data_IF_481200991474
#
_entry.id   IF_481200991474
#
_cell.length_a   1.000
_cell.length_b   1.000
_cell.length_c   1.000
_cell.angle_alpha   90.00
_cell.angle_beta   90.00
_cell.angle_gamma   90.00
#
_symmetry.space_group_name_H-M   'P 1'
#
loop_
_entity.id
_entity.type
_entity.pdbx_description
1 polymer ?
#
# COMPACT_ATOMS: atom_id res chain seq x y z
N UNK A 1 -5.23 11.23 18.68
CA UNK A 1 -4.30 11.97 17.63
C UNK A 1 -5.27 12.32 17.49
N UNK A 2 -5.12 13.61 17.22
CA UNK A 2 -6.00 14.90 16.59
C UNK A 2 -5.27 15.68 15.31
N UNK A 3 -4.17 15.39 14.71
CA UNK A 3 -3.22 15.78 13.99
C UNK A 3 -2.74 17.54 14.10
N UNK A 4 -3.09 17.78 15.78
CA UNK A 4 -1.97 19.19 16.10
C UNK A 4 -0.96 19.24 15.76
N UNK A 5 -0.22 20.18 15.74
CA UNK A 5 1.32 20.20 15.20
C UNK A 5 1.97 20.39 17.13
N UNK A 6 2.96 19.54 16.94
CA UNK A 6 3.72 19.02 17.81
C UNK A 6 5.06 20.36 17.68
N UNK A 7 6.33 20.20 18.46
CA UNK A 7 7.08 20.64 19.00
C UNK A 7 8.05 20.08 17.66
N UNK A 8 8.85 21.17 16.67
CA UNK A 8 9.77 20.94 15.32
C UNK A 8 10.77 20.22 16.43
N UNK A 9 12.06 19.38 15.52
CA UNK A 9 12.98 19.00 16.11
C UNK A 9 14.24 18.53 14.85
N UNK A 10 15.62 19.01 15.63
CA UNK A 10 16.61 18.80 14.22
C UNK A 10 16.75 17.63 14.22
N UNK A 11 16.89 17.31 13.69
CA UNK A 11 17.58 15.78 12.90
C UNK A 11 19.06 15.39 13.49
N UNK A 12 19.85 15.08 14.20
CA UNK A 12 20.78 14.44 14.99
C UNK A 12 21.84 13.37 14.29
N UNK A 13 21.12 12.51 13.46
CA UNK A 13 22.29 11.55 12.44
C UNK A 13 21.11 11.17 11.12
N UNK A 14 21.84 10.62 10.15
CA UNK A 14 20.98 9.63 8.96
C UNK A 14 19.61 8.95 9.56
N UNK A 15 18.76 8.75 9.04
CA UNK A 15 17.72 8.09 8.61
C UNK A 15 17.37 7.32 7.86
N UNK A 16 16.13 7.00 7.29
CA UNK A 16 15.72 6.42 6.45
C UNK A 16 14.20 6.28 5.87
N UNK A 17 13.77 6.25 4.89
CA UNK A 17 12.26 6.00 4.66
C UNK A 17 12.21 5.23 3.49
N UNK A 18 10.96 4.62 3.80
CA UNK A 18 10.07 4.01 2.52
C UNK A 18 8.85 4.01 1.93
N UNK A 19 8.67 4.21 0.92
CA UNK A 19 7.19 4.07 0.57
C UNK A 19 6.88 3.10 -0.40
N UNK A 20 5.72 1.93 0.23
CA UNK A 20 5.77 0.92 -0.76
C UNK A 20 4.44 1.42 -1.58
N UNK A 21 4.32 0.58 -2.78
CA UNK A 21 2.75 0.50 -3.45
C UNK A 21 1.81 -0.11 -2.70
N UNK A 22 0.35 0.44 -2.12
CA UNK A 22 -0.31 -0.41 -1.32
C UNK A 22 0.14 -0.62 0.10
N UNK A 23 1.38 -0.56 0.66
CA UNK A 23 1.64 -0.93 1.60
C UNK A 23 1.65 0.33 2.65
N UNK A 24 1.76 0.21 3.85
CA UNK A 24 2.94 0.94 5.06
C UNK A 24 3.89 1.73 4.98
N UNK A 25 4.05 3.04 4.41
CA UNK A 25 5.49 3.10 4.57
C UNK A 25 6.11 3.06 5.94
N UNK A 26 7.45 3.42 6.28
CA UNK A 26 8.09 3.38 7.22
C UNK A 26 9.83 4.17 7.13
N UNK A 27 9.76 4.76 8.26
CA UNK A 27 10.83 6.05 8.56
C UNK A 27 11.35 5.62 10.04
N UNK A 28 12.72 6.41 9.80
CA UNK A 28 13.07 6.48 11.74
C UNK A 28 13.40 7.98 11.16
N UNK A 29 13.44 8.50 12.52
CA UNK A 29 14.14 9.65 12.81
C UNK A 29 15.28 9.70 14.11
N UNK A 30 16.27 10.02 14.01
CA UNK A 30 17.45 10.46 14.75
C UNK A 30 17.48 11.76 15.56
N UNK A 31 16.97 11.81 16.51
CA UNK A 31 17.29 13.27 16.90
C UNK A 31 17.88 13.14 18.26
N UNK A 32 18.52 13.97 18.93
CA UNK A 32 19.20 14.49 20.17
C UNK A 32 18.19 14.62 21.54
N UNK A 33 18.77 13.73 22.31
CA UNK A 33 18.23 13.14 23.81
C UNK A 33 17.97 14.72 24.64
N UNK A 34 18.82 15.66 24.56
CA UNK A 34 18.01 17.28 24.89
C UNK A 34 17.29 17.42 24.43
N UNK A 35 17.08 17.56 22.90
CA UNK A 35 15.77 17.78 22.48
C UNK A 35 14.66 16.97 23.44
N UNK A 36 14.66 16.09 23.10
CA UNK A 36 13.46 15.03 23.25
C UNK A 36 13.46 14.82 25.36
N UNK A 37 14.43 15.13 25.74
CA UNK A 37 13.91 15.76 27.36
C UNK A 37 13.12 17.09 27.41
N UNK A 38 13.18 18.02 26.54
CA UNK A 38 12.34 19.16 26.57
C UNK A 38 11.16 19.06 26.65
N UNK A 39 10.72 17.68 25.97
CA UNK A 39 9.12 17.31 25.74
C UNK A 39 8.83 16.74 27.00
N UNK A 40 7.24 16.76 27.26
CA UNK A 40 6.65 15.92 27.65
C UNK A 40 6.64 14.13 27.23
N UNK A 41 6.75 12.99 28.21
CA UNK A 41 6.51 12.00 27.72
C UNK A 41 5.75 11.34 27.10
N UNK A 42 4.91 12.16 27.47
CA UNK A 42 3.20 11.79 26.33
C UNK A 42 3.73 12.29 24.46
N UNK A 43 4.48 13.16 24.71
CA UNK A 43 4.92 13.62 22.88
C UNK A 43 5.90 12.77 22.17
N UNK A 44 5.94 11.59 22.74
CA UNK A 44 6.91 10.58 22.27
C UNK A 44 6.62 9.11 22.13
N UNK A 45 5.50 9.20 23.32
CA UNK A 45 4.72 7.79 23.53
C UNK A 45 4.21 7.16 21.82
N UNK A 46 4.89 5.50 22.25
CA UNK A 46 4.01 4.61 20.96
C UNK A 46 2.74 5.04 20.81
N UNK A 47 2.22 5.26 19.44
CA UNK A 47 0.41 4.98 18.94
C UNK A 47 -0.22 6.37 19.52
N UNK A 48 0.55 6.75 20.21
CA UNK A 48 0.00 8.70 20.54
C UNK A 48 0.10 9.47 19.80
N UNK A 49 1.41 9.39 19.37
CA UNK A 49 2.41 10.90 18.68
C UNK A 49 2.67 10.39 17.24
N UNK A 50 2.71 10.95 16.63
CA UNK A 50 3.41 10.59 15.14
C UNK A 50 4.49 12.10 14.60
N UNK A 51 5.23 11.51 14.02
CA UNK A 51 6.18 12.33 13.07
C UNK A 51 5.70 12.57 11.75
N UNK A 52 6.16 13.89 12.05
CA UNK A 52 6.28 14.29 9.94
C UNK A 52 7.46 14.99 9.54
N UNK A 53 7.84 14.25 8.48
CA UNK A 53 8.95 14.62 7.82
C UNK A 53 8.21 15.41 6.49
N UNK A 54 9.00 16.87 6.07
CA UNK A 54 8.47 17.51 5.21
C UNK A 54 9.60 17.78 4.10
N UNK A 55 9.55 17.55 3.07
CA UNK A 55 10.16 18.36 2.26
C UNK A 55 10.18 19.90 1.84
N UNK A 56 11.25 20.57 1.97
CA UNK A 56 11.02 22.33 1.56
C UNK A 56 11.35 22.37 0.20
N UNK A 57 10.19 22.97 -0.34
CA UNK A 57 10.64 23.51 -1.96
C UNK A 57 11.38 24.69 -2.07
N UNK A 58 11.87 25.22 -3.19
CA UNK A 58 12.62 26.10 -3.42
C UNK A 58 11.80 27.60 -2.87
N UNK A 59 10.67 27.38 -3.14
CA UNK A 59 9.77 28.56 -2.37
C UNK A 59 9.66 29.03 -1.12
N UNK A 60 10.04 27.92 -0.51
CA UNK A 60 10.45 27.97 0.97
C UNK A 60 8.84 27.34 1.99
N UNK A 61 7.70 26.59 0.68
CA UNK A 61 6.55 25.74 1.01
C UNK A 61 7.11 24.64 1.55
N UNK A 62 6.24 24.07 2.43
CA UNK A 62 6.71 22.34 3.17
C UNK A 62 5.27 21.31 2.50
N UNK A 63 5.88 20.19 1.75
CA UNK A 63 5.25 19.48 1.36
C UNK A 63 5.52 17.83 2.57
N UNK A 64 4.17 17.83 3.61
CA UNK A 64 4.17 16.29 4.20
C UNK A 64 4.58 15.23 3.07
N UNK A 65 6.19 14.87 3.34
CA UNK A 65 6.50 13.33 2.51
C UNK A 65 5.56 12.08 3.24
N UNK A 66 6.71 11.89 4.53
CA UNK A 66 6.23 10.58 5.11
C UNK A 66 5.65 11.69 6.45
N UNK A 67 4.42 10.29 7.18
CA UNK A 67 4.11 10.77 8.27
C UNK A 67 3.65 9.86 9.02
N UNK A 68 3.41 9.67 10.18
CA UNK A 68 2.80 8.10 11.21
C UNK A 68 3.33 8.50 12.19
N UNK A 69 2.52 7.51 13.15
CA UNK A 69 2.84 7.03 14.77
C UNK A 69 4.10 6.71 14.97
N UNK A 70 4.92 7.06 15.80
CA UNK A 70 6.09 6.26 16.46
C UNK A 70 5.33 4.80 16.70
N UNK A 71 6.02 3.52 16.52
CA UNK A 71 5.87 2.27 16.84
C UNK A 71 6.00 1.21 18.09
N UNK A 72 6.92 2.11 18.35
CA UNK A 72 8.16 1.45 19.53
C UNK A 72 8.62 2.44 20.23
N UNK A 73 9.25 2.12 21.49
CA UNK A 73 9.93 2.84 22.81
C UNK A 73 11.54 3.06 21.44
N UNK A 74 12.13 4.36 21.76
CA UNK A 74 12.95 4.84 20.97
C UNK A 74 14.52 3.58 21.47
N UNK A 75 15.35 3.77 20.22
CA UNK A 75 16.66 3.20 20.49
C UNK A 75 17.12 4.09 20.79
N UNK A 76 18.29 3.81 21.44
CA UNK A 76 19.08 5.00 22.45
C UNK A 76 20.28 4.80 22.60
N UNK A 77 21.05 5.81 22.40
CA UNK A 77 23.12 5.95 22.21
C UNK A 77 23.05 6.83 23.53
N UNK A 78 24.33 7.42 24.20
CA UNK A 78 24.55 8.10 25.39
C UNK A 78 23.91 9.60 24.73
N UNK A 79 23.81 10.00 23.54
CA UNK A 79 23.59 10.87 22.90
C UNK A 79 21.87 11.36 21.97
N UNK A 80 21.73 10.52 21.40
CA UNK A 80 21.02 10.11 20.60
C UNK A 80 19.74 9.35 20.69
N UNK A 81 18.13 9.49 20.74
CA UNK A 81 17.33 8.64 20.42
C UNK A 81 16.60 8.34 19.18
N UNK A 82 16.52 7.63 18.57
CA UNK A 82 16.25 6.71 17.23
C UNK A 82 14.52 6.56 17.42
N UNK A 83 13.42 7.33 16.61
CA UNK A 83 12.03 6.30 16.80
C UNK A 83 11.80 6.48 15.61
N UNK A 84 11.30 4.97 15.14
CA UNK A 84 10.71 3.75 14.54
C UNK A 84 9.49 4.68 14.45
N UNK A 85 9.26 5.10 13.44
CA UNK A 85 7.52 5.10 12.59
C UNK A 85 7.34 4.52 11.22
N UNK A 86 5.73 4.37 11.48
CA UNK A 86 5.17 4.02 10.01
C UNK A 86 3.91 4.66 10.01
N UNK A 87 3.46 4.79 8.29
CA UNK A 87 2.24 5.07 8.11
C UNK A 87 1.32 5.04 8.67
N UNK A 88 -0.01 5.78 8.39
CA UNK A 88 -1.04 5.89 9.56
C UNK A 88 -1.57 4.33 9.39
N UNK A 89 -1.69 3.40 8.74
CA UNK A 89 -1.82 2.18 8.14
C UNK A 89 -1.61 1.42 9.34
N UNK A 90 -0.36 1.44 10.06
CA UNK A 90 -0.28 0.45 11.51
C UNK A 90 -0.83 0.71 12.79
N UNK A 91 -1.71 1.89 12.41
CA UNK A 91 -2.84 2.28 13.52
C UNK A 91 -3.80 1.46 12.88
N UNK A 92 -4.43 1.05 11.67
CA UNK A 92 -5.73 0.59 10.92
C UNK A 92 -4.92 -1.12 11.25
N UNK A 93 -3.89 -1.30 11.12
CA UNK A 93 -3.30 -3.01 11.23
C UNK A 93 -3.81 -3.46 12.29
N UNK A 94 -4.06 -2.50 13.55
CA UNK A 94 -4.20 -2.48 15.04
C UNK A 94 -6.10 -2.70 15.48
N UNK A 95 -6.36 -2.14 14.38
CA UNK A 95 -8.08 -2.02 14.62
C UNK A 95 -8.79 -3.32 13.46
N UNK A 96 -10.25 -3.89 14.18
CA UNK A 96 -10.55 -4.83 13.99
C UNK A 96 -11.94 -4.53 13.36
N UNK A 97 -12.25 -4.65 12.37
CA UNK A 97 -13.72 -4.16 11.87
C UNK A 97 -14.82 -5.13 12.72
N UNK A 98 -15.98 -4.14 12.82
CA UNK A 98 -16.52 -4.66 13.77
C UNK A 98 -18.83 -4.46 13.33
N UNK A 99 -19.09 -4.85 13.00
CA UNK A 99 -20.47 -4.32 12.87
C UNK A 99 -21.11 -3.35 13.79
N UNK A 100 -20.88 -3.48 15.00
CA UNK A 100 -21.04 -2.69 16.06
C UNK A 100 -19.85 -3.38 17.18
N UNK A 101 -19.55 -2.09 17.90
CA UNK A 101 -19.50 -1.95 18.91
C UNK A 101 -20.01 -2.48 20.09
N UNK A 102 -19.34 -3.68 21.10
CA UNK A 102 -20.42 -3.81 21.97
C UNK A 102 -20.64 -3.37 23.20
N UNK A 103 -21.28 -2.60 23.28
CA UNK A 103 -22.34 -1.74 24.20
C UNK A 103 -22.12 -1.86 25.34
N UNK A 104 -21.67 -3.14 26.24
CA UNK A 104 -20.88 -3.26 27.10
C UNK A 104 -20.19 -4.75 27.08
N UNK A 105 -19.23 -4.63 28.07
CA UNK A 105 -18.54 -5.71 28.58
C UNK A 105 -19.46 -6.97 28.54
N UNK A 106 -20.50 -7.28 28.37
CA UNK A 106 -21.55 -8.24 28.79
C UNK A 106 -21.35 -9.61 28.03
N UNK A 107 -21.37 -10.63 28.21
CA UNK A 107 -21.37 -12.04 27.49
C UNK A 107 -22.44 -11.64 26.33
N UNK A 108 -23.59 -11.48 26.62
CA UNK A 108 -24.64 -11.27 25.82
C UNK A 108 -23.88 -10.16 24.62
N UNK A 109 -24.20 -8.82 24.85
CA UNK A 109 -23.48 -8.24 23.78
C UNK A 109 -22.49 -8.65 23.38
N UNK A 110 -21.34 -9.43 23.90
CA UNK A 110 -20.47 -10.28 22.88
C UNK A 110 -20.55 -11.00 21.74
N UNK A 111 -21.82 -12.14 22.24
CA UNK A 111 -22.42 -12.84 21.21
C UNK A 111 -23.36 -12.12 20.52
N UNK A 112 -24.02 -11.19 20.36
CA UNK A 112 -24.71 -10.21 19.37
C UNK A 112 -23.49 -9.62 18.61
N UNK A 113 -22.67 -9.26 18.69
CA UNK A 113 -21.49 -8.95 17.78
C UNK A 113 -20.97 -9.55 16.90
N UNK A 114 -20.79 -10.95 17.31
CA UNK A 114 -20.38 -12.25 16.89
C UNK A 114 -21.22 -12.37 15.80
N UNK A 115 -22.83 -12.24 16.12
CA UNK A 115 -23.99 -12.88 14.75
C UNK A 115 -23.70 -11.92 14.26
N UNK A 116 -23.29 -10.57 14.33
CA UNK A 116 -23.63 -9.19 13.17
C UNK A 116 -23.02 -9.13 11.87
N UNK A 117 -23.06 -8.89 10.48
CA UNK A 117 -21.96 -8.32 9.47
C UNK A 117 -22.23 -7.25 9.16
N UNK A 118 -21.05 -7.31 8.36
CA UNK A 118 -21.25 -5.48 7.73
C UNK A 118 -20.92 -6.15 5.99
N UNK A 119 -22.10 -5.34 5.24
CA UNK A 119 -22.43 -6.25 3.87
C UNK A 119 -22.26 -4.37 3.32
N UNK A 120 -21.07 -4.42 2.15
CA UNK A 120 -21.48 -3.51 1.35
C UNK A 120 -22.09 -3.70 -0.17
N UNK A 121 -22.82 -3.71 -0.89
CA UNK A 121 -23.40 -4.02 -2.46
C UNK A 121 -23.63 -3.09 -2.89
N UNK A 122 -23.24 -3.31 -4.35
CA UNK A 122 -22.95 -2.07 -5.33
C UNK A 122 -22.35 -1.22 -5.26
N UNK A 123 -20.88 -0.95 -4.66
CA UNK A 123 -19.64 -0.45 -4.91
C UNK A 123 -18.50 -0.75 -4.96
N UNK A 124 -17.71 0.20 -5.77
CA UNK A 124 -16.36 -0.34 -6.04
C UNK A 124 -15.69 -0.26 -5.25
N UNK A 125 -14.43 -1.72 -5.11
CA UNK A 125 -13.65 -2.28 -4.39
C UNK A 125 -12.91 -0.76 -3.22
N UNK A 126 -12.56 0.23 -4.05
CA UNK A 126 -11.89 1.50 -3.44
C UNK A 126 -12.83 2.92 -2.80
N UNK A 127 -14.03 2.82 -3.29
CA UNK A 127 -15.45 2.81 -2.18
C UNK A 127 -15.77 2.35 -1.16
N UNK A 128 -15.24 0.50 -0.86
CA UNK A 128 -15.11 -0.56 0.16
C UNK A 128 -13.77 0.11 1.31
N UNK A 129 -13.48 -0.01 0.30
CA UNK A 129 -11.39 0.78 1.13
C UNK A 129 -12.36 1.25 1.93
N UNK A 130 -12.85 2.84 1.22
CA UNK A 130 -13.02 4.29 2.11
C UNK A 130 -14.10 3.30 3.43
N UNK A 131 -14.98 2.59 3.31
CA UNK A 131 -16.34 2.12 4.26
C UNK A 131 -15.55 1.56 5.40
N UNK A 132 -14.44 0.48 5.06
CA UNK A 132 -13.88 0.24 5.81
C UNK A 132 -13.47 0.70 7.13
N UNK A 133 -12.22 1.86 6.15
CA UNK A 133 -11.64 2.58 6.88
C UNK A 133 -12.62 3.52 7.89
N UNK A 134 -13.59 3.89 7.75
CA UNK A 134 -14.57 4.82 8.12
C UNK A 134 -15.14 4.23 9.61
N UNK A 135 -15.31 2.70 9.20
CA UNK A 135 -15.97 2.17 10.59
C UNK A 135 -15.19 1.59 11.12
N UNK A 136 -13.44 1.37 10.68
CA UNK A 136 -12.29 1.19 11.34
C UNK A 136 -12.24 2.42 12.49
N UNK A 137 -12.79 3.45 12.52
CA UNK A 137 -12.84 5.11 12.94
C UNK A 137 -13.81 4.96 14.15
N UNK A 138 -14.96 4.65 13.78
CA UNK A 138 -16.66 4.61 13.92
C UNK A 138 -15.93 3.96 15.50
N UNK A 139 -15.27 4.08 16.44
CA UNK A 139 -15.12 3.23 17.58
C UNK A 139 -14.78 4.52 18.58
N UNK A 140 -15.26 4.10 19.65
CA UNK A 140 -14.83 4.86 21.25
C UNK A 140 -13.02 4.75 21.44
N UNK A 141 -12.66 6.58 20.93
CA UNK A 141 -11.48 6.76 20.94
C UNK A 141 -10.50 6.64 19.58
N UNK A 142 -11.46 5.91 18.62
CA UNK A 142 -11.31 5.79 17.45
C UNK A 142 -10.87 6.66 16.19
N UNK A 143 -11.28 8.04 16.68
CA UNK A 143 -10.89 9.20 15.91
C UNK A 143 -9.47 9.47 14.71
N UNK A 144 -9.48 9.78 13.96
CA UNK A 144 -7.98 9.84 13.17
C UNK A 144 -8.18 10.78 12.59
N UNK A 145 -6.91 11.92 12.29
CA UNK A 145 -7.13 13.18 11.13
C UNK A 145 -6.77 12.35 9.65
N UNK A 146 -7.84 10.82 9.55
CA UNK A 146 -7.89 11.02 7.67
C UNK A 146 -9.17 11.40 7.38
N UNK A 147 -8.86 11.84 5.98
CA UNK A 147 -10.14 12.47 5.44
C UNK A 147 -10.38 11.66 4.07
N UNK A 148 -11.31 11.96 3.26
CA UNK A 148 -11.21 10.75 1.85
C UNK A 148 -11.65 11.65 0.77
N UNK A 149 -10.56 11.68 -0.23
CA UNK A 149 -10.09 12.37 -1.30
C UNK A 149 -10.50 11.56 -2.44
N UNK A 150 -10.99 10.44 -2.80
CA UNK A 150 -11.98 9.97 -3.79
C UNK A 150 -13.34 9.81 -4.27
N UNK A 151 -13.78 9.99 -4.99
CA UNK A 151 -15.23 9.81 -5.59
C UNK A 151 -15.71 8.95 -4.53
N UNK A 152 -17.11 8.38 -4.12
CA UNK A 152 -17.72 7.57 -3.74
C UNK A 152 -17.92 6.61 -5.00
N UNK A 153 -18.08 5.50 -5.43
CA UNK A 153 -18.52 4.80 -7.10
C UNK A 153 -19.74 3.82 -6.20
N UNK A 154 -21.10 4.03 -6.77
CA UNK A 154 -22.17 2.93 -6.53
C UNK A 154 -22.96 2.71 -7.71
N UNK A 155 -23.57 1.60 -8.06
CA UNK A 155 -23.94 0.96 -8.80
C UNK A 155 -24.31 -0.88 -9.24
N UNK A 156 -25.69 -1.24 -9.03
CA UNK A 156 -25.66 -2.71 -9.22
C UNK A 156 -24.78 -3.62 -9.49
N UNK A 157 -24.52 -3.25 -10.71
CA UNK A 157 -23.12 -4.47 -11.60
C UNK A 157 -21.52 -4.11 -10.27
N UNK A 158 -21.53 -3.38 -9.83
CA UNK A 158 -20.34 -3.18 -8.90
C UNK A 158 -20.32 -3.76 -8.15
N UNK A 159 -19.40 -3.77 -6.84
CA UNK A 159 -18.63 -5.11 -6.29
C UNK A 159 -19.72 -5.60 -5.05
N UNK A 160 -19.66 -6.49 -4.18
CA UNK A 160 -20.53 -7.15 -2.84
C UNK A 160 -19.11 -7.51 -2.00
N UNK A 161 -18.86 -7.19 -0.88
CA UNK A 161 -18.23 -7.65 -0.06
C UNK A 161 -18.86 -7.68 1.54
N UNK A 162 -18.92 -8.62 2.22
CA UNK A 162 -19.91 -9.32 3.78
C UNK A 162 -18.52 -9.35 4.33
N UNK A 163 -18.44 -8.93 5.90
CA UNK A 163 -17.37 -9.22 6.86
C UNK A 163 -18.32 -9.41 7.90
N UNK A 164 -18.43 -10.85 8.29
CA UNK A 164 -18.76 -11.53 9.43
C UNK A 164 -18.31 -11.22 10.73
N UNK A 165 -18.88 -10.90 11.89
CA UNK A 165 -18.71 -10.43 13.30
C UNK A 165 -17.94 -11.62 13.63
N UNK A 166 -17.93 -12.68 13.68
CA UNK A 166 -17.81 -13.97 13.66
C UNK A 166 -16.33 -14.18 13.35
N UNK A 167 -15.69 -13.58 12.19
CA UNK A 167 -14.27 -13.39 11.86
C UNK A 167 -13.47 -12.46 12.15
N UNK A 168 -13.26 -11.73 13.42
CA UNK A 168 -12.69 -10.92 14.03
C UNK A 168 -11.35 -11.20 13.54
N UNK A 169 -10.67 -12.03 13.84
CA UNK A 169 -9.54 -12.50 13.77
C UNK A 169 -8.73 -12.16 12.22
N UNK A 170 -9.63 -12.11 11.04
CA UNK A 170 -9.39 -11.68 9.99
C UNK A 170 -9.68 -10.40 9.73
N UNK A 171 -10.66 -10.04 10.55
CA UNK A 171 -11.53 -8.58 9.86
C UNK A 171 -10.20 -7.41 10.64
N UNK A 172 -9.19 -7.25 10.63
CA UNK A 172 -8.19 -6.14 11.07
C UNK A 172 -8.07 -5.21 9.47
N UNK A 173 -8.25 -3.85 9.69
CA UNK A 173 -9.11 -2.84 9.19
C UNK A 173 -8.08 -3.21 7.64
N UNK A 174 -6.52 -2.64 8.16
CA UNK A 174 -5.26 -2.94 7.22
C UNK A 174 -5.44 -4.11 6.37
N UNK A 175 -5.52 -5.64 7.26
CA UNK A 175 -5.66 -6.82 6.06
C UNK A 175 -6.99 -6.95 5.19
N UNK A 176 -8.18 -6.22 5.45
CA UNK A 176 -9.10 -6.10 4.60
C UNK A 176 -8.85 -4.89 3.48
N UNK A 177 -7.97 -3.92 3.65
CA UNK A 177 -7.42 -3.48 2.15
C UNK A 177 -6.54 -3.64 1.63
N UNK A 178 -5.59 -4.36 2.30
CA UNK A 178 -4.83 -5.13 1.47
C UNK A 178 -5.01 -6.44 0.68
N UNK A 179 -6.15 -6.51 1.04
CA UNK A 179 -7.20 -8.26 0.35
C UNK A 179 -7.88 -7.45 -0.80
N UNK A 180 -8.17 -5.66 -0.57
CA UNK A 180 -9.48 -5.93 -1.60
C UNK A 180 -8.13 -4.84 -2.73
N UNK A 181 -7.00 -4.59 -2.53
CA UNK A 181 -6.29 -3.97 -3.74
C UNK A 181 -5.43 -5.20 -4.50
N UNK A 182 -5.41 -6.27 -3.75
CA UNK A 182 -4.83 -7.23 -4.31
C UNK A 182 -5.65 -8.73 -4.68
N UNK A 183 -7.11 -7.99 -5.40
CA UNK A 183 -7.74 -8.77 -6.12
C UNK A 183 -7.55 -8.60 -7.53
N UNK A 184 -7.68 -9.38 -8.87
CA UNK A 184 -7.80 -8.70 -10.11
C UNK A 184 -8.93 -7.36 -10.50
N UNK A 185 -8.05 -6.77 -10.84
CA UNK A 185 -8.64 -5.11 -10.91
C UNK A 185 -8.92 -4.76 -9.90
N UNK A 186 -8.39 -4.93 -8.37
CA UNK A 186 -8.00 -4.13 -7.08
C UNK A 186 -7.62 -2.81 -7.12
N UNK A 187 -8.20 -1.81 -6.78
CA UNK A 187 -7.80 -0.36 -6.64
C UNK A 187 -6.20 -0.15 -5.98
N UNK A 188 -5.58 0.89 -6.09
CA UNK A 188 -5.02 1.54 -5.31
C UNK A 188 -5.45 2.01 -4.46
N UNK A 189 -4.65 1.95 -3.11
CA UNK A 189 -5.05 2.35 -2.04
C UNK A 189 -3.74 3.28 -1.43
N UNK A 190 -3.56 4.46 -0.45
CA UNK A 190 -2.58 5.29 -0.57
C UNK A 190 -3.53 6.11 0.61
N UNK A 191 -2.24 6.23 1.82
CA UNK A 191 -2.55 7.48 3.02
C UNK A 191 -1.70 8.83 2.79
N UNK A 192 -1.69 9.27 2.18
CA UNK A 192 -0.87 10.59 1.87
C UNK A 192 -1.59 11.77 2.75
N UNK A 193 -0.03 12.49 3.54
CA UNK A 193 0.14 13.20 4.58
C UNK A 193 -0.02 14.52 3.56
N UNK A 194 -0.72 15.58 4.57
CA UNK A 194 -1.01 16.32 4.31
C UNK A 194 -1.17 17.60 5.07
N UNK A 195 -0.32 19.02 5.28
CA UNK A 195 -0.62 20.07 5.83
C UNK A 195 -1.64 20.66 5.68
N UNK A 196 -2.97 21.03 6.62
CA UNK A 196 -4.25 21.67 6.48
C UNK A 196 -3.40 23.35 6.39
N UNK A 197 -4.82 24.39 5.91
CA UNK A 197 -4.07 25.65 6.33
C UNK A 197 -4.04 25.97 7.57
N UNK A 198 -4.48 25.60 8.31
CA UNK A 198 -4.18 25.85 10.43
C UNK A 198 -3.40 25.19 10.83
N UNK A 199 -2.14 24.91 9.88
CA UNK A 199 -1.33 24.09 10.03
C UNK A 199 -1.35 22.89 10.68
N UNK A 200 -2.72 22.38 10.90
CA UNK A 200 -2.50 20.72 11.32
C UNK A 200 -2.56 19.71 10.14
N UNK A 201 -1.82 18.37 10.51
CA UNK A 201 -1.92 17.11 9.89
C UNK A 201 -2.83 16.77 10.13
N UNK A 202 -3.28 16.04 8.46
CA UNK A 202 -4.15 15.20 8.18
C UNK A 202 -3.32 13.87 7.25
N UNK A 203 -4.15 13.14 7.00
CA UNK A 203 -3.89 12.25 5.95
C UNK A 203 -5.53 11.67 4.94
N UNK A 204 -4.92 12.42 3.50
CA UNK A 204 -5.92 12.03 2.64
C UNK A 204 -5.79 9.98 2.26
N UNK A 205 -7.23 9.91 2.31
CA UNK A 205 -7.24 8.62 2.21
C UNK A 205 -7.41 8.63 0.55
N UNK A 206 -6.61 8.40 -0.56
CA UNK A 206 -7.09 8.17 -1.45
C UNK A 206 -6.87 6.25 -2.54
N UNK A 207 -8.05 6.34 -3.77
CA UNK A 207 -8.26 5.23 -4.19
C UNK A 207 -8.54 5.40 -5.57
N UNK A 208 -7.95 4.28 -6.25
CA UNK A 208 -8.34 4.33 -7.60
C UNK A 208 -9.89 3.66 -7.74
N UNK A 209 -10.28 3.51 -8.89
CA UNK A 209 -12.15 3.72 -9.31
C UNK A 209 -11.80 2.49 -10.03
N UNK A 210 -13.53 2.02 -10.42
CA UNK A 210 -13.50 0.62 -11.04
C UNK A 210 -12.97 0.83 -12.41
N UNK A 211 -13.60 2.06 -12.92
CA UNK A 211 -12.76 1.96 -14.52
C UNK A 211 -11.39 1.80 -14.69
N UNK A 212 -10.94 2.73 -13.39
CA UNK A 212 -8.98 2.71 -13.48
C UNK A 212 -8.72 2.57 -12.10
N UNK A 213 -8.22 1.32 -11.89
CA UNK A 213 -7.91 0.70 -10.84
C UNK A 213 -6.67 1.71 -9.96
N UNK A 214 -5.91 2.86 -11.35
CA UNK A 214 -4.72 3.58 -10.39
C UNK A 214 -5.62 4.77 -9.74
N UNK A 215 -4.80 5.24 -8.89
CA UNK A 215 -5.43 6.77 -8.48
C UNK A 215 -4.93 7.68 -9.66
N UNK A 216 -5.42 8.60 -9.82
CA UNK A 216 -5.32 9.52 -10.84
C UNK A 216 -4.38 10.54 -10.47
N UNK A 217 -3.37 10.60 -11.72
CA UNK A 217 -2.48 12.22 -11.34
C UNK A 217 -2.76 13.23 -12.50
N UNK A 218 -2.00 14.00 -12.07
CA UNK A 218 -2.09 15.48 -12.62
C UNK A 218 -0.58 15.47 -13.49
N UNK A 219 0.06 15.18 -12.91
CA UNK A 219 1.54 15.38 -13.15
C UNK A 219 2.21 13.54 -13.37
N UNK A 220 2.92 13.69 -14.63
CA UNK A 220 3.69 12.31 -14.99
C UNK A 220 5.09 13.19 -14.99
N UNK A 221 6.08 11.68 -14.70
CA UNK A 221 7.40 12.01 -14.81
C UNK A 221 8.06 11.69 -15.60
N UNK A 222 8.89 12.00 -16.37
CA UNK A 222 9.89 11.45 -17.72
C UNK A 222 11.47 11.81 -17.22
N UNK A 223 11.81 10.28 -16.92
CA UNK A 223 13.10 10.05 -16.55
C UNK A 223 14.01 9.68 -18.17
N UNK A 224 15.01 10.33 -18.49
CA UNK A 224 15.45 9.66 -19.89
C UNK A 224 16.88 9.17 -19.05
N UNK A 225 17.29 7.97 -19.17
CA UNK A 225 18.13 7.80 -18.51
C UNK A 225 19.32 7.86 -19.38
N UNK A 226 19.24 7.78 -20.91
CA UNK A 226 20.46 7.64 -21.75
C UNK A 226 20.69 9.27 -21.83
N UNK A 227 20.53 10.45 -21.38
CA UNK A 227 20.87 11.92 -21.34
C UNK A 227 21.90 12.33 -20.09
N UNK A 228 22.93 12.51 -20.39
CA UNK A 228 24.09 13.36 -19.46
C UNK A 228 23.19 14.64 -18.77
N UNK A 229 22.23 15.03 -19.66
CA UNK A 229 21.91 16.31 -18.30
C UNK A 229 20.09 15.33 -17.52
N UNK A 230 19.88 14.24 -17.32
CA UNK A 230 18.82 13.66 -16.93
C UNK A 230 19.41 13.93 -15.07
N UNK A 231 18.39 14.23 -14.62
CA UNK A 231 18.41 14.18 -13.06
C UNK A 231 18.36 12.43 -12.39
N UNK A 232 18.89 11.65 -13.52
CA UNK A 232 19.27 9.78 -13.58
C UNK A 232 20.65 9.31 -12.61
N UNK A 233 21.12 9.69 -11.54
CA UNK A 233 22.95 9.28 -10.97
C UNK A 233 22.65 7.61 -11.27
N UNK A 234 22.28 6.98 -11.59
CA UNK A 234 22.12 5.56 -11.46
C UNK A 234 20.64 4.66 -12.08
N UNK A 235 20.90 3.77 -12.54
CA UNK A 235 19.81 2.90 -13.36
C UNK A 235 20.32 1.27 -12.94
N UNK A 236 19.46 0.40 -12.07
CA UNK A 236 19.88 -1.06 -11.77
C UNK A 236 18.41 -1.64 -12.23
N UNK A 237 18.86 -2.49 -12.99
CA UNK A 237 17.83 -3.73 -13.56
C UNK A 237 18.06 -5.59 -13.11
N UNK A 238 17.27 -5.33 -12.36
CA UNK A 238 16.77 -6.66 -11.72
C UNK A 238 15.62 -7.56 -11.93
N UNK A 239 15.90 -8.56 -12.68
CA UNK A 239 14.56 -9.65 -13.29
C UNK A 239 14.55 -10.84 -12.32
N UNK A 240 13.34 -10.52 -11.68
CA UNK A 240 12.81 -12.13 -10.81
C UNK A 240 12.19 -13.18 -11.67
N UNK A 241 12.80 -14.24 -11.79
CA UNK A 241 11.39 -15.01 -12.35
C UNK A 241 11.12 -16.39 -10.97
N UNK A 242 11.14 -15.90 -10.01
CA UNK A 242 10.77 -17.11 -8.91
C UNK A 242 9.20 -16.64 -8.69
N UNK A 243 8.36 -16.16 -9.28
CA UNK A 243 6.58 -16.16 -8.90
C UNK A 243 6.43 -16.68 -10.57
N UNK A 244 7.26 -17.24 -11.38
CA UNK A 244 6.84 -17.77 -12.82
C UNK A 244 6.18 -19.05 -12.49
N UNK A 245 4.51 -18.96 -12.91
CA UNK A 245 3.98 -20.21 -12.75
C UNK A 245 2.86 -20.40 -13.95
N UNK A 246 2.31 -21.60 -14.39
CA UNK A 246 1.50 -21.40 -15.62
C UNK A 246 0.31 -22.24 -14.60
N UNK A 247 0.39 -22.33 -13.35
CA UNK A 247 -0.66 -23.15 -12.32
C UNK A 247 -0.60 -22.46 -10.73
N UNK A 248 -1.67 -21.97 -10.64
CA UNK A 248 -1.81 -21.30 -9.56
C UNK A 248 -3.12 -21.99 -8.55
N UNK A 249 -2.74 -22.86 -7.17
CA UNK A 249 -3.54 -23.00 -6.26
C UNK A 249 -3.83 -22.22 -5.32
N UNK A 250 -5.51 -21.72 -5.08
CA UNK A 250 -5.50 -20.96 -3.56
C UNK A 250 -6.21 -21.24 -3.12
N UNK A 251 -6.01 -21.23 -1.31
CA UNK A 251 -6.68 -22.11 -0.48
C UNK A 251 -7.74 -20.94 0.13
N UNK A 252 -9.13 -21.51 0.50
CA UNK A 252 -9.60 -20.35 1.13
C UNK A 252 -10.04 -21.09 2.83
N UNK A 253 -11.04 -20.58 3.03
CA UNK A 253 -11.21 -21.03 4.93
C UNK A 253 -11.56 -22.61 4.79
N UNK A 254 -11.63 -23.47 5.62
CA UNK A 254 -12.05 -24.77 6.12
C UNK A 254 -10.74 -25.46 7.00
N UNK A 255 -10.85 -26.44 7.32
CA UNK A 255 -9.94 -27.51 8.13
C UNK A 255 -9.60 -28.92 7.54
N UNK A 256 -8.53 -29.29 7.23
CA UNK A 256 -7.82 -30.58 6.93
C UNK A 256 -8.55 -30.76 5.48
N UNK A 257 -8.90 -31.54 5.37
CA UNK A 257 -10.10 -31.72 3.58
C UNK A 257 -10.68 -31.22 3.35
N UNK A 258 -11.79 -30.18 4.49
CA UNK A 258 -12.83 -28.85 4.03
C UNK A 258 -12.12 -28.05 3.67
N UNK A 259 -10.80 -27.96 3.16
CA UNK A 259 -10.21 -26.52 2.90
C UNK A 259 -10.67 -26.35 1.29
N UNK A 260 -11.05 -25.41 1.01
CA UNK A 260 -12.10 -24.67 -0.08
C UNK A 260 -10.49 -24.68 -0.99
N UNK A 261 -10.49 -24.90 -2.33
CA UNK A 261 -9.07 -24.69 -3.20
C UNK A 261 -9.97 -24.70 -4.57
N UNK A 262 -9.44 -23.08 -5.02
CA UNK A 262 -9.53 -22.82 -6.75
C UNK A 262 -8.44 -23.42 -7.18
N UNK A 263 -8.13 -23.76 -8.57
CA UNK A 263 -6.95 -23.65 -9.21
C UNK A 263 -7.15 -22.31 -10.38
N UNK A 264 -6.10 -21.98 -10.65
CA UNK A 264 -6.34 -21.19 -12.40
C UNK A 264 -5.14 -21.72 -12.71
N UNK A 265 -5.01 -21.90 -14.28
CA UNK A 265 -3.78 -22.51 -15.00
C UNK A 265 -4.12 -21.81 -16.58
N UNK A 266 -2.77 -21.73 -16.89
CA UNK A 266 -2.61 -21.06 -18.15
C UNK A 266 -1.63 -22.19 -18.99
N UNK A 267 -2.00 -22.96 -19.83
CA UNK A 267 -1.29 -23.69 -20.85
C UNK A 267 -0.58 -22.95 -22.32
N UNK A 268 -0.61 -22.04 -22.21
CA UNK A 268 -0.16 -21.18 -22.88
C UNK A 268 1.64 -21.40 -22.94
N UNK A 269 2.07 -21.27 -21.72
CA UNK A 269 3.70 -21.09 -21.27
C UNK A 269 3.99 -22.39 -21.29
N UNK A 270 3.45 -23.31 -21.89
CA UNK A 270 3.82 -25.01 -21.79
C UNK A 270 4.11 -25.52 -23.18
N UNK A 271 4.21 -23.83 -23.97
CA UNK A 271 4.36 -24.57 -25.67
C UNK A 271 5.90 -24.31 -25.95
N UNK A 272 6.72 -23.69 -25.18
CA UNK A 272 8.34 -23.85 -26.03
C UNK A 272 9.39 -24.82 -24.60
N UNK A 273 8.21 -25.70 -24.23
CA UNK A 273 9.38 -27.13 -23.50
C UNK A 273 10.01 -26.55 -22.04
N UNK A 274 8.85 -25.32 -21.74
CA UNK A 274 8.98 -25.12 -20.32
C UNK A 274 8.05 -26.11 -19.18
N UNK A 275 8.39 -26.32 -18.46
CA UNK A 275 8.19 -27.21 -17.06
C UNK A 275 6.91 -26.82 -16.72
N UNK A 276 5.54 -27.38 -16.49
CA UNK A 276 4.65 -26.90 -15.56
C UNK A 276 5.34 -26.25 -14.41
N UNK A 277 5.48 -24.92 -13.82
CA UNK A 277 5.75 -24.28 -12.50
C UNK A 277 4.61 -23.97 -12.29
N UNK A 278 4.53 -24.32 -10.22
CA UNK A 278 3.33 -24.15 -9.87
C UNK A 278 3.28 -23.35 -8.42
N UNK A 279 2.33 -22.75 -8.17
CA UNK A 279 2.63 -22.01 -6.95
C UNK A 279 1.56 -21.71 -6.11
N UNK A 280 1.36 -21.53 -4.82
CA UNK A 280 0.35 -21.61 -3.55
C UNK A 280 0.28 -20.29 -2.96
N UNK A 281 -1.21 -20.23 -3.02
CA UNK A 281 -1.57 -18.52 -2.27
C UNK A 281 -2.75 -19.02 -1.65
N UNK A 282 -3.25 -17.80 -0.64
CA UNK A 282 -4.57 -18.31 0.67
C UNK A 282 -5.27 -16.97 1.27
N UNK A 283 -5.89 -17.23 1.13
CA UNK A 283 -6.68 -16.46 1.98
C UNK A 283 -7.67 -17.44 2.85
N UNK A 284 -7.32 -17.44 3.42
CA UNK A 284 -7.73 -18.54 4.61
C UNK A 284 -8.78 -18.52 5.74
N UNK A 285 -9.50 -17.43 5.29
CA UNK A 285 -10.28 -16.80 6.34
C UNK A 285 -11.75 -16.58 5.39
N UNK A 286 -11.58 -16.58 4.11
CA UNK A 286 -12.73 -16.19 3.30
C UNK A 286 -13.39 -17.99 2.81
N UNK A 287 -14.36 -17.96 2.83
CA UNK A 287 -15.41 -18.93 3.12
C UNK A 287 -15.90 -18.85 1.49
N UNK A 288 -16.07 -17.45 0.35
CA UNK A 288 -16.24 -16.75 -0.80
C UNK A 288 -15.67 -17.64 -1.64
N UNK A 289 -16.07 -18.47 -2.65
CA UNK A 289 -15.48 -19.56 -3.99
C UNK A 289 -15.49 -18.45 -5.29
N UNK A 290 -15.98 -17.40 -4.99
CA UNK A 290 -15.71 -16.40 -5.99
C UNK A 290 -14.54 -15.58 -5.42
N UNK A 291 -14.44 -15.04 -4.45
CA UNK A 291 -13.31 -14.62 -3.52
C UNK A 291 -11.40 -15.00 -4.08
N UNK A 292 -12.15 -16.53 -3.36
CA UNK A 292 -10.68 -17.09 -3.73
C UNK A 292 -10.67 -17.38 -5.06
N UNK A 293 -11.29 -17.36 -6.05
CA UNK A 293 -11.44 -17.73 -7.37
C UNK A 293 -11.01 -16.15 -8.30
N UNK A 294 -10.91 -14.95 -7.51
CA UNK A 294 -10.34 -13.88 -8.06
C UNK A 294 -8.90 -13.97 -7.88
N UNK A 295 -8.56 -14.14 -6.42
CA UNK A 295 -7.21 -14.11 -5.80
C UNK A 295 -6.65 -14.97 -6.79
N UNK A 296 -6.97 -16.37 -7.19
CA UNK A 296 -6.33 -17.11 -8.16
C UNK A 296 -6.26 -16.78 -9.55
N UNK A 297 -6.71 -15.87 -9.66
CA UNK A 297 -6.61 -15.54 -11.31
C UNK A 297 -5.93 -14.24 -11.23
N UNK A 298 -5.69 -13.60 -10.11
CA UNK A 298 -4.72 -12.42 -10.14
C UNK A 298 -3.67 -12.81 -9.91
N UNK A 299 -3.45 -13.82 -9.39
CA UNK A 299 -2.11 -14.69 -9.02
C UNK A 299 -1.43 -15.28 -10.33
N UNK A 300 -2.22 -15.98 -11.36
CA UNK A 300 -1.86 -16.40 -12.57
C UNK A 300 -1.33 -15.05 -13.19
N UNK A 301 -1.73 -14.14 -13.15
CA UNK A 301 -1.87 -12.97 -14.42
C UNK A 301 -1.05 -12.73 -13.94
N UNK A 302 -0.15 -12.41 -12.57
CA UNK A 302 1.03 -11.94 -11.96
C UNK A 302 2.55 -12.77 -12.56
N UNK A 303 2.04 -14.35 -12.38
CA UNK A 303 2.91 -15.14 -12.55
C UNK A 303 3.38 -15.47 -13.78
N UNK A 304 2.57 -14.90 -15.26
CA UNK A 304 2.72 -15.04 -16.17
C UNK A 304 4.09 -14.92 -16.89
N UNK A 305 4.64 -13.88 -16.62
CA UNK A 305 5.34 -13.09 -17.27
C UNK A 305 6.62 -13.16 -15.66
N UNK A 306 8.03 -13.34 -16.65
CA UNK A 306 9.37 -12.73 -15.59
C UNK A 306 9.16 -11.04 -15.08
N UNK A 307 8.90 -10.60 -14.11
CA UNK A 307 8.76 -9.66 -13.41
C UNK A 307 10.27 -8.70 -13.74
N UNK A 308 10.60 -7.97 -14.33
CA UNK A 308 11.20 -6.90 -14.20
C UNK A 308 11.52 -5.65 -13.33
N UNK A 309 12.03 -5.41 -12.63
CA UNK A 309 12.19 -4.22 -11.91
C UNK A 309 13.04 -3.06 -12.36
N UNK A 310 13.28 -1.97 -12.62
CA UNK A 310 14.40 -1.13 -12.90
C UNK A 310 14.10 -0.03 -11.89
N UNK A 311 15.10 0.03 -10.81
CA UNK A 311 15.36 1.22 -9.92
C UNK A 311 16.29 1.86 -10.38
N UNK A 312 15.63 3.08 -10.07
CA UNK A 312 16.72 4.55 -10.94
C UNK A 312 16.79 5.45 -9.57
N UNK A 313 18.12 5.93 -9.33
CA UNK A 313 18.91 6.92 -8.25
C UNK A 313 18.28 8.39 -8.88
N UNK A 314 17.42 8.99 -7.87
CA UNK A 314 16.98 10.68 -8.62
C UNK A 314 17.50 11.46 -7.76
N UNK A 315 17.54 12.80 -8.10
CA UNK A 315 18.23 13.81 -7.46
C UNK A 315 16.73 14.78 -7.14
N UNK A 316 16.12 14.37 -5.98
CA UNK A 316 14.64 14.42 -5.57
C UNK A 316 14.72 16.47 -5.32
N UNK A 317 15.58 17.10 -5.70
CA UNK A 317 15.76 18.44 -5.50
C UNK A 317 15.42 18.94 -7.42
N UNK A 318 15.83 17.89 -8.13
CA UNK A 318 15.56 18.34 -9.45
C UNK A 318 14.22 18.73 -9.79
N UNK A 319 13.22 19.61 -10.55
CA UNK A 319 12.14 19.88 -11.00
C UNK A 319 11.27 18.95 -11.67
N UNK A 320 12.19 18.26 -12.44
CA UNK A 320 11.64 16.96 -13.18
C UNK A 320 11.17 15.75 -12.46
N UNK A 321 12.28 15.52 -10.74
CA UNK A 321 11.57 14.56 -10.26
C UNK A 321 11.70 15.05 -8.88
N UNK A 322 10.72 16.38 -8.91
CA UNK A 322 11.40 17.07 -6.95
C UNK A 322 10.32 16.10 -6.39
N UNK A 323 11.18 15.98 -5.06
CA UNK A 323 10.21 14.94 -3.80
C UNK A 323 8.87 15.67 -3.69
N UNK A 324 7.62 15.28 -3.44
CA UNK A 324 6.25 15.86 -3.43
C UNK A 324 5.51 16.22 -4.67
N UNK A 325 6.22 16.17 -5.84
CA UNK A 325 5.58 16.38 -7.13
C UNK A 325 4.67 15.40 -7.74
N UNK A 326 5.43 13.93 -7.37
CA UNK A 326 5.07 12.53 -8.13
C UNK A 326 5.02 11.49 -6.58
N UNK A 327 4.27 10.69 -6.37
CA UNK A 327 3.92 9.76 -5.40
C UNK A 327 4.05 8.44 -6.25
N UNK A 328 4.47 7.60 -5.43
CA UNK A 328 4.30 6.11 -5.56
C UNK A 328 2.97 5.58 -5.38
N UNK A 329 2.74 4.96 -6.91
CA UNK A 329 1.62 4.24 -7.60
C UNK A 329 1.57 5.45 -8.85
N UNK A 330 2.11 6.25 -8.83
CA UNK A 330 2.11 7.40 -10.47
C UNK A 330 2.54 6.35 -11.08
N UNK A 331 2.35 6.80 -12.52
CA UNK A 331 2.87 6.47 -13.66
C UNK A 331 4.14 7.57 -14.41
N UNK A 332 5.05 6.77 -14.80
CA UNK A 332 6.37 7.76 -15.08
C UNK A 332 6.77 6.97 -16.54
N UNK A 333 7.10 8.09 -17.43
CA UNK A 333 7.81 8.01 -18.35
C UNK A 333 9.14 7.38 -18.39
N UNK A 334 9.78 6.20 -18.75
CA UNK A 334 11.43 6.01 -18.47
C UNK A 334 11.57 5.61 -19.57
N UNK A 335 12.80 6.33 -20.18
CA UNK A 335 13.32 6.06 -21.41
C UNK A 335 15.03 5.47 -20.81
N UNK A 336 15.10 4.06 -21.63
CA UNK A 336 16.04 3.24 -21.62
C UNK A 336 16.46 3.14 -22.98
N UNK A 337 18.29 3.13 -22.49
CA UNK A 337 19.17 2.37 -23.85
C UNK A 337 18.69 1.10 -24.74
N UNK A 338 19.70 0.47 -25.37
CA UNK A 338 19.92 -0.81 -26.43
C UNK A 338 20.40 -1.37 -25.36
N UNK A 339 21.71 -0.88 -24.14
CA UNK A 339 22.50 -2.02 -23.65
C UNK A 339 21.76 -2.86 -22.69
N UNK A 340 20.32 -2.96 -22.80
CA UNK A 340 19.97 -3.67 -21.15
C UNK A 340 19.24 -4.96 -21.97
N UNK A 341 19.83 -6.02 -21.80
CA UNK A 341 19.04 -7.44 -22.31
C UNK A 341 17.68 -7.62 -22.11
N UNK A 342 16.99 -7.22 -20.65
CA UNK A 342 16.03 -7.73 -20.32
C UNK A 342 14.73 -7.18 -20.32
N UNK A 343 15.26 -5.31 -20.41
CA UNK A 343 14.08 -4.27 -20.98
C UNK A 343 14.82 -3.89 -22.50
N UNK A 344 13.64 -3.48 -22.96
CA UNK A 344 13.21 -3.33 -24.68
C UNK A 344 14.43 -1.41 -24.33
N UNK A 345 14.46 -0.98 -25.42
CA UNK A 345 15.11 0.32 -25.79
C UNK A 345 14.11 1.07 -26.16
N UNK A 346 13.89 2.32 -25.71
CA UNK A 346 13.04 3.37 -26.03
C UNK A 346 11.88 3.52 -24.58
N UNK A 347 11.12 4.60 -24.74
CA UNK A 347 10.34 5.19 -24.07
C UNK A 347 8.97 4.18 -23.40
N UNK A 348 9.25 3.82 -22.42
CA UNK A 348 7.62 3.25 -22.03
C UNK A 348 7.39 4.13 -21.05
N UNK A 349 5.84 3.88 -20.74
CA UNK A 349 5.03 4.01 -19.71
C UNK A 349 5.61 3.05 -18.04
N UNK A 350 6.34 3.33 -16.88
CA UNK A 350 6.54 2.34 -15.80
C UNK A 350 5.76 3.02 -15.12
N UNK A 351 5.35 2.24 -13.50
CA UNK A 351 4.67 2.61 -12.50
C UNK A 351 5.77 2.33 -11.37
N UNK A 352 5.52 4.11 -10.34
CA UNK A 352 6.14 3.79 -9.21
C UNK A 352 6.09 2.48 -8.48
N UNK A 353 6.78 1.74 -7.59
CA UNK A 353 6.01 0.66 -7.05
C UNK A 353 6.70 1.01 -5.28
N UNK A 354 7.86 1.79 -5.26
CA UNK A 354 8.59 1.92 -3.89
C UNK A 354 9.36 3.68 -4.72
N UNK A 355 9.77 4.12 -3.60
CA UNK A 355 10.56 5.23 -3.06
C UNK A 355 11.14 4.92 -1.91
N UNK A 356 12.51 5.09 -1.74
CA UNK A 356 13.18 5.05 -0.64
C UNK A 356 14.25 5.96 -0.85
N UNK A 357 14.84 6.69 0.32
CA UNK A 357 15.53 7.84 0.88
C UNK A 357 15.89 7.85 1.80
N UNK A 358 17.20 8.72 1.88
CA UNK A 358 18.09 9.04 3.38
C UNK A 358 17.41 10.55 3.87
N UNK A 359 17.88 10.65 4.92
CA UNK A 359 17.95 11.92 5.40
C UNK A 359 18.72 13.19 5.35
N UNK A 360 19.79 12.14 5.01
CA UNK A 360 21.51 12.55 4.47
C UNK A 360 21.19 13.70 3.83
N UNK A 361 20.77 13.79 2.48
CA UNK A 361 20.48 14.07 0.71
C UNK A 361 19.11 13.99 0.13
N UNK A 362 19.28 14.53 -1.14
CA UNK A 362 18.09 14.36 -1.62
C UNK A 362 18.00 13.18 -2.66
N UNK A 363 18.61 12.39 -2.76
CA UNK A 363 18.86 11.09 -3.72
C UNK A 363 18.02 10.52 -3.01
N UNK A 364 17.04 10.20 -3.91
CA UNK A 364 15.78 8.83 -4.43
C UNK A 364 15.83 7.78 -5.10
N UNK A 365 15.96 6.58 -4.37
CA UNK A 365 15.59 5.44 -4.87
C UNK A 365 14.20 5.13 -5.53
N UNK A 366 14.38 4.70 -6.66
CA UNK A 366 12.89 4.55 -7.31
C UNK A 366 12.71 3.44 -7.66
N UNK A 367 11.39 2.39 -7.70
CA UNK A 367 11.52 1.40 -8.58
C UNK A 367 10.35 1.24 -9.15
N UNK A 368 10.52 0.61 -10.10
CA UNK A 368 9.68 0.98 -11.89
C UNK A 368 8.84 -0.61 -12.09
N UNK A 369 8.10 -0.67 -12.07
CA UNK A 369 7.56 -2.07 -13.13
C UNK A 369 6.96 -1.29 -14.01
N UNK A 370 6.58 -2.49 -14.77
CA UNK A 370 5.33 -2.34 -16.13
C UNK A 370 4.16 -2.11 -15.23
N UNK A 371 2.98 -1.48 -15.76
CA UNK A 371 1.90 -1.51 -15.26
C UNK A 371 1.26 -2.35 -15.28
N UNK A 372 0.48 -3.22 -14.71
CA UNK A 372 -0.22 -4.46 -14.91
C UNK A 372 -1.64 -3.86 -15.64
N UNK A 373 -0.81 -4.70 -17.02
CA UNK A 373 -1.98 -4.38 -18.37
C UNK A 373 -3.11 -5.50 -17.92
N UNK A 374 -4.62 -4.95 -17.84
CA UNK A 374 -5.95 -5.63 -17.37
C UNK A 374 -6.01 -6.48 -18.44
N UNK A 375 -5.74 -8.09 -17.76
CA UNK A 375 -5.67 -9.32 -18.46
C UNK A 375 -7.64 -9.21 -18.91
N UNK A 376 -7.46 -9.70 -20.44
CA UNK A 376 -8.85 -10.10 -21.15
C UNK A 376 -9.27 -11.32 -20.15
N UNK A 377 -10.53 -11.57 -19.91
CA UNK A 377 -11.66 -12.69 -19.65
C UNK A 377 -11.04 -13.93 -19.97
N UNK A 378 -10.03 -14.14 -21.00
CA UNK A 378 -9.73 -15.42 -21.21
C UNK A 378 -9.38 -16.63 -20.78
N UNK A 379 -9.49 -16.81 -19.48
CA UNK A 379 -8.97 -17.94 -18.50
C UNK A 379 -10.15 -18.67 -18.91
N UNK A 380 -9.44 -20.10 -19.01
CA UNK A 380 -10.80 -21.03 -19.33
C UNK A 380 -10.94 -21.67 -18.11
N UNK A 381 -11.84 -21.67 -18.01
CA UNK A 381 -13.16 -22.31 -16.64
C UNK A 381 -12.75 -23.82 -16.70
N UNK A 382 -12.10 -24.61 -15.19
CA UNK A 382 -12.31 -26.07 -15.22
C UNK A 382 -13.44 -26.42 -14.86
N UNK A 383 -14.83 -26.98 -15.82
CA UNK A 383 -15.69 -27.41 -15.27
C UNK A 383 -15.53 -27.60 -14.24
N UNK A 384 -16.74 -27.59 -13.07
CA UNK A 384 -16.85 -28.53 -11.71
C UNK A 384 -16.51 -29.94 -12.20
N UNK A 385 -15.34 -30.58 -11.41
CA UNK A 385 -15.78 -31.99 -11.63
C UNK A 385 -16.18 -32.18 -10.11
N UNK A 386 -17.33 -32.39 -10.57
CA UNK A 386 -18.89 -33.22 -9.96
C UNK A 386 -18.38 -34.18 -9.25
#
# INVERSE_FOLDING_TARGET
MDGARGAQLDLAAEGSWEIPLNGIESFSVTVGKDQVRRLDPLWWSPYRTSVCVSWQREDGSLVAWVAGPIVGPPTETRATATFECRGIGAILERRVLTAQEPISLSTAAQVEMMTKHLRYTGVSYGTIGQEVVKRGMAKVGGTLPIVFGSPREQGSRLRTRTYDGYNLANNQVWKRLTELSGVRNGPDIAFRPRWRADGNLEWVMVHGTHAQPQIAQDWSMDLDTTSSLSPVASVDVTTDASRLAARVYWTGAGEGSTTMVRVAEDRSLLRDQMPILESVGSTSDSANRDLIREHAIAALAASRDVVTQINIAVDGSDQRCEIGRWRVGDAARVTMSDEWLTVPAGTTAKRIISAKGSWSNAMVDLAFQDDAVPTPDDYLDEEAID
#
